data_IF_832936087846
#
_entry.id   IF_832936087846
#
_cell.length_a   1.000
_cell.length_b   1.000
_cell.length_c   1.000
_cell.angle_alpha   90.00
_cell.angle_beta   90.00
_cell.angle_gamma   90.00
#
_symmetry.space_group_name_H-M   'P 1'
#
loop_
_entity.id
_entity.type
_entity.pdbx_description
1 polymer ?
#
# COMPACT_ATOMS: atom_id res chain seq x y z
N UNK A 1 -15.58 -11.31 28.90
CA UNK A 1 -16.04 -11.42 27.56
C UNK A 1 -15.71 -13.06 27.35
N UNK A 2 -16.31 -14.00 27.54
CA UNK A 2 -16.23 -15.11 26.62
C UNK A 2 -15.58 -15.20 24.99
N UNK A 3 -15.04 -16.33 25.15
CA UNK A 3 -14.59 -16.82 23.19
C UNK A 3 -16.31 -16.86 22.50
N UNK A 4 -16.80 -15.60 22.38
CA UNK A 4 -17.36 -15.27 21.08
C UNK A 4 -17.03 -15.18 20.06
N UNK A 5 -17.22 -16.09 19.25
CA UNK A 5 -16.34 -15.84 17.59
C UNK A 5 -16.41 -14.58 17.22
N UNK A 6 -15.45 -13.82 16.79
CA UNK A 6 -15.18 -12.77 16.35
C UNK A 6 -15.73 -12.21 14.90
N UNK A 7 -17.04 -11.35 15.05
CA UNK A 7 -17.81 -11.34 13.82
C UNK A 7 -16.76 -10.54 12.30
N UNK A 8 -16.88 -10.80 11.32
CA UNK A 8 -16.68 -10.37 10.78
C UNK A 8 -16.86 -9.24 10.10
N UNK A 9 -16.31 -7.66 10.01
CA UNK A 9 -17.63 -6.39 10.42
C UNK A 9 -17.77 -6.27 8.56
N UNK A 10 -17.52 -6.68 7.34
CA UNK A 10 -18.00 -7.25 6.53
C UNK A 10 -18.86 -7.99 5.32
N UNK A 11 -19.26 -9.02 6.31
CA UNK A 11 -20.21 -10.25 6.43
C UNK A 11 -21.43 -9.44 5.75
N UNK A 12 -21.76 -10.18 4.75
CA UNK A 12 -23.22 -10.11 4.33
C UNK A 12 -22.74 -8.67 3.00
N UNK A 13 -21.30 -8.01 2.94
CA UNK A 13 -21.45 -7.15 1.59
C UNK A 13 -21.11 -7.96 0.52
N UNK A 14 -21.49 -7.52 -0.50
CA UNK A 14 -21.06 -8.37 -1.76
C UNK A 14 -20.40 -7.15 -2.71
N UNK A 15 -18.69 -7.86 -3.33
CA UNK A 15 -17.78 -6.51 -4.18
C UNK A 15 -17.91 -7.54 -5.72
N UNK A 16 -18.23 -7.28 -6.72
CA UNK A 16 -17.50 -7.77 -8.21
C UNK A 16 -16.49 -6.33 -8.42
N UNK A 17 -15.46 -7.24 -8.48
CA UNK A 17 -14.37 -6.51 -9.01
C UNK A 17 -13.43 -6.77 -10.20
N UNK A 18 -14.04 -6.12 -11.15
CA UNK A 18 -13.13 -5.90 -12.07
C UNK A 18 -12.07 -5.19 -12.85
N UNK A 19 -11.44 -5.06 -11.51
CA UNK A 19 -9.74 -4.12 -11.55
C UNK A 19 -8.72 -5.09 -11.74
N UNK A 20 -7.71 -4.39 -12.62
CA UNK A 20 -6.68 -5.46 -12.62
C UNK A 20 -5.29 -4.77 -11.84
N UNK A 21 -3.95 -5.53 -11.86
CA UNK A 21 -2.53 -5.01 -11.13
C UNK A 21 -2.94 -4.37 -9.72
N UNK A 22 -2.71 -3.92 -9.35
CA UNK A 22 -2.74 -3.68 -7.86
C UNK A 22 -3.23 -2.78 -6.89
N UNK A 23 -3.32 -1.68 -7.34
CA UNK A 23 -4.27 -1.00 -6.50
C UNK A 23 -5.69 -1.49 -5.98
N UNK A 24 -6.42 -1.10 -6.70
CA UNK A 24 -7.59 -1.48 -7.07
C UNK A 24 -8.23 -3.09 -6.34
N UNK A 25 -7.40 -3.71 -6.64
CA UNK A 25 -7.57 -5.23 -6.29
C UNK A 25 -6.62 -5.49 -4.97
N UNK A 26 -5.85 -4.54 -4.32
CA UNK A 26 -5.95 -4.25 -3.28
C UNK A 26 -6.45 -4.01 -2.05
N UNK A 27 -7.20 -2.90 -2.68
CA UNK A 27 -8.94 -2.30 -1.89
C UNK A 27 -9.39 -3.21 -1.60
N UNK A 28 -9.81 -4.35 -3.03
CA UNK A 28 -10.83 -5.33 -2.83
C UNK A 28 -10.37 -6.13 -1.72
N UNK A 29 -9.43 -6.86 -1.85
CA UNK A 29 -8.56 -7.60 -1.09
C UNK A 29 -8.55 -7.27 0.78
N UNK A 30 -8.74 -6.08 0.95
CA UNK A 30 -9.07 -5.29 2.20
C UNK A 30 -10.23 -5.50 2.59
N UNK A 31 -11.62 -5.45 1.61
CA UNK A 31 -12.65 -6.02 1.62
C UNK A 31 -13.43 -7.29 2.04
N UNK A 32 -12.64 -8.18 1.41
CA UNK A 32 -12.37 -9.39 1.52
C UNK A 32 -12.05 -10.25 3.05
N UNK A 33 -11.00 -9.93 3.34
CA UNK A 33 -10.15 -9.89 4.51
C UNK A 33 -10.94 -9.76 5.63
N UNK A 34 -11.85 -8.55 5.51
CA UNK A 34 -12.71 -8.22 6.73
C UNK A 34 -14.19 -8.52 6.58
N UNK A 35 -14.24 -9.54 5.33
CA UNK A 35 -15.43 -10.57 5.46
C UNK A 35 -16.71 -10.19 4.11
N UNK A 36 -16.32 -9.26 3.27
CA UNK A 36 -17.06 -9.27 2.23
C UNK A 36 -16.74 -10.44 1.20
N UNK A 37 -17.92 -10.94 0.82
CA UNK A 37 -17.51 -11.86 -0.72
C UNK A 37 -17.36 -10.97 -2.07
N UNK A 38 -15.98 -11.12 -2.38
CA UNK A 38 -15.15 -10.56 -3.50
C UNK A 38 -14.75 -11.41 -4.57
N UNK A 39 -15.89 -11.40 -5.67
CA UNK A 39 -15.38 -11.58 -6.94
C UNK A 39 -14.70 -10.80 -7.68
N UNK A 40 -13.85 -11.72 -8.18
CA UNK A 40 -12.57 -11.29 -9.45
C UNK A 40 -13.09 -12.04 -10.29
N UNK A 41 -13.62 -10.82 -11.17
CA UNK A 41 -13.63 -10.84 -12.79
C UNK A 41 -12.56 -10.70 -13.54
N UNK A 42 -12.30 -11.84 -14.13
CA UNK A 42 -11.06 -11.76 -15.13
C UNK A 42 -11.36 -11.87 -16.78
N UNK A 43 -10.06 -11.71 -17.55
CA UNK A 43 -10.52 -11.82 -19.06
C UNK A 43 -10.36 -13.20 -18.94
N UNK A 44 -10.29 -14.17 -20.03
CA UNK A 44 -10.09 -14.83 -20.39
C UNK A 44 -8.62 -15.13 -20.38
N UNK A 45 -7.92 -14.37 -20.59
CA UNK A 45 -6.56 -14.39 -20.21
C UNK A 45 -5.64 -13.60 -18.99
N UNK A 46 -6.66 -13.94 -17.93
CA UNK A 46 -6.72 -13.81 -16.90
C UNK A 46 -6.00 -12.12 -16.66
N UNK A 47 -5.58 -11.71 -15.26
CA UNK A 47 -5.41 -10.45 -14.68
C UNK A 47 -3.36 -10.68 -15.26
N UNK A 48 -3.26 -9.65 -15.74
CA UNK A 48 -1.74 -9.49 -16.01
C UNK A 48 -0.66 -9.18 -15.02
N UNK A 49 -1.40 -9.42 -13.46
CA UNK A 49 -0.36 -9.19 -12.09
C UNK A 49 -0.32 -10.63 -11.97
N UNK A 50 -0.81 -11.60 -12.63
CA UNK A 50 -0.89 -13.34 -12.40
C UNK A 50 0.37 -13.61 -12.43
N UNK A 51 1.20 -12.89 -13.81
CA UNK A 51 2.65 -13.44 -14.25
C UNK A 51 3.64 -12.55 -13.91
N UNK A 52 3.72 -11.49 -12.81
CA UNK A 52 4.55 -10.77 -12.41
C UNK A 52 5.81 -11.54 -11.81
N UNK A 53 5.58 -12.59 -11.24
CA UNK A 53 6.37 -13.96 -10.63
C UNK A 53 7.53 -13.82 -11.40
N UNK A 54 7.70 -13.77 -13.01
CA UNK A 54 8.64 -14.07 -13.84
C UNK A 54 9.73 -12.53 -13.96
N UNK A 55 8.97 -11.44 -13.66
CA UNK A 55 9.66 -10.24 -13.28
C UNK A 55 10.46 -10.48 -11.92
N UNK A 56 9.25 -10.47 -10.78
CA UNK A 56 10.31 -10.51 -9.44
C UNK A 56 11.01 -11.59 -9.60
N UNK A 57 11.26 -12.56 -9.71
CA UNK A 57 11.65 -13.86 -9.77
C UNK A 57 11.54 -14.91 -8.66
N UNK A 58 10.20 -14.81 -8.50
CA UNK A 58 8.82 -15.72 -7.54
C UNK A 58 8.26 -16.49 -8.20
N UNK A 59 7.91 -17.40 -7.75
CA UNK A 59 6.84 -18.57 -8.25
C UNK A 59 5.54 -17.64 -8.97
N UNK A 60 4.52 -18.17 -10.03
CA UNK A 60 3.66 -17.57 -10.44
C UNK A 60 3.07 -18.65 -11.18
N UNK A 61 2.82 -19.56 -10.99
CA UNK A 61 2.11 -21.05 -11.41
C UNK A 61 0.57 -21.14 -10.78
N UNK A 62 -0.02 -21.94 -11.17
CA UNK A 62 -1.68 -21.51 -10.59
C UNK A 62 -1.78 -22.07 -9.12
N UNK A 63 -0.70 -23.29 -8.71
CA UNK A 63 -0.93 -24.11 -7.49
C UNK A 63 0.24 -23.28 -6.50
N UNK A 64 0.78 -22.22 -7.17
CA UNK A 64 1.65 -21.37 -6.22
C UNK A 64 2.21 -20.00 -6.82
N UNK A 65 1.29 -18.80 -6.38
CA UNK A 65 1.36 -17.82 -7.07
C UNK A 65 1.43 -16.68 -5.57
N UNK A 66 2.24 -16.35 -5.37
CA UNK A 66 2.64 -15.60 -3.97
C UNK A 66 2.27 -14.20 -4.20
N UNK A 67 2.76 -13.94 -4.70
CA UNK A 67 2.69 -12.13 -5.50
C UNK A 67 1.45 -11.71 -6.02
N UNK A 68 0.38 -12.80 -6.74
CA UNK A 68 -0.75 -12.20 -6.97
C UNK A 68 -1.71 -12.66 -6.10
N UNK A 69 -1.49 -13.15 -5.00
CA UNK A 69 -2.15 -13.56 -3.88
C UNK A 69 -2.00 -12.37 -2.87
N UNK A 70 -1.21 -11.31 -2.69
CA UNK A 70 -0.79 -10.14 -1.71
C UNK A 70 -2.11 -9.24 -2.10
N UNK A 71 -2.57 -9.25 -3.07
CA UNK A 71 -3.51 -8.60 -3.59
C UNK A 71 -4.87 -9.15 -3.97
N UNK A 72 -4.91 -10.52 -4.12
CA UNK A 72 -6.32 -11.47 -4.70
C UNK A 72 -6.46 -12.51 -3.11
N UNK A 73 -5.79 -12.60 -2.37
CA UNK A 73 -5.91 -13.49 -1.47
C UNK A 73 -7.71 -13.64 -0.95
N UNK A 74 -7.57 -14.98 -0.14
CA UNK A 74 -9.79 -14.65 -0.20
C UNK A 74 -10.67 -14.83 -1.39
N UNK A 75 -10.12 -13.94 -2.36
CA UNK A 75 -11.68 -13.70 -3.62
C UNK A 75 -11.65 -15.26 -4.04
N UNK A 76 -12.63 -15.25 -4.76
CA UNK A 76 -13.47 -16.28 -5.47
C UNK A 76 -13.06 -15.94 -7.06
N UNK A 77 -12.39 -16.41 -7.80
CA UNK A 77 -12.37 -15.87 -9.60
C UNK A 77 -13.33 -16.11 -10.35
N UNK A 78 -13.59 -15.57 -10.99
CA UNK A 78 -14.21 -16.06 -12.22
C UNK A 78 -13.73 -15.60 -13.66
N UNK A 79 -13.51 -16.13 -14.67
CA UNK A 79 -13.19 -15.44 -15.89
C UNK A 79 -14.35 -15.19 -17.03
N UNK A 80 -14.54 -14.18 -17.71
CA UNK A 80 -15.61 -13.93 -18.82
C UNK A 80 -15.35 -13.55 -19.76
N UNK A 81 -15.28 -14.08 -20.61
CA UNK A 81 -15.07 -13.04 -22.06
C UNK A 81 -16.33 -11.96 -22.39
N UNK A 82 -16.28 -10.30 -21.86
CA UNK A 82 -17.12 -9.54 -21.53
C UNK A 82 -17.42 -9.06 -22.75
N UNK A 83 -16.91 -9.43 -24.08
CA UNK A 83 -16.69 -9.44 -25.43
C UNK A 83 -18.45 -9.62 -25.65
N UNK A 84 -18.60 -10.55 -25.63
CA UNK A 84 -19.40 -11.53 -25.93
C UNK A 84 -21.06 -11.05 -25.28
N UNK A 85 -22.13 -11.10 -26.17
CA UNK A 85 -23.31 -11.07 -25.06
C UNK A 85 -23.81 -11.90 -23.95
N UNK A 86 -23.46 -13.16 -23.91
CA UNK A 86 -23.56 -13.92 -22.60
C UNK A 86 -22.69 -13.30 -21.71
N UNK A 87 -21.56 -12.81 -22.17
CA UNK A 87 -20.31 -12.49 -20.95
C UNK A 87 -21.12 -11.07 -20.26
N UNK A 88 -21.50 -10.52 -21.28
CA UNK A 88 -22.41 -9.14 -20.98
C UNK A 88 -23.01 -9.51 -19.63
N UNK A 89 -24.10 -10.45 -20.45
CA UNK A 89 -25.30 -10.74 -19.49
C UNK A 89 -24.88 -11.51 -18.10
N UNK A 90 -23.78 -12.32 -18.05
CA UNK A 90 -23.73 -12.67 -16.36
C UNK A 90 -23.29 -11.38 -15.78
N UNK A 91 -21.96 -10.72 -16.72
CA UNK A 91 -21.65 -9.48 -15.35
C UNK A 91 -22.78 -8.68 -14.90
N UNK A 92 -23.62 -8.49 -15.69
CA UNK A 92 -25.00 -7.91 -15.73
C UNK A 92 -25.39 -7.96 -14.10
N UNK A 93 -25.72 -9.87 -14.58
CA UNK A 93 -26.48 -10.28 -13.29
C UNK A 93 -25.66 -10.60 -12.33
N UNK A 94 -23.99 -10.37 -12.06
CA UNK A 94 -23.52 -10.16 -11.05
C UNK A 94 -23.36 -8.68 -10.15
N UNK A 95 -23.62 -8.12 -10.90
CA UNK A 95 -24.11 -6.87 -10.57
C UNK A 95 -25.73 -6.33 -9.81
N UNK A 96 -26.54 -7.30 -10.22
CA UNK A 96 -27.82 -6.95 -9.72
C UNK A 96 -27.74 -6.93 -8.38
N UNK A 97 -27.15 -7.65 -7.53
CA UNK A 97 -27.39 -8.05 -6.30
C UNK A 97 -25.68 -7.69 -5.71
N UNK A 98 -25.23 -6.97 -6.06
CA UNK A 98 -23.93 -6.60 -6.18
C UNK A 98 -23.96 -4.94 -5.02
N UNK A 99 -23.29 -4.86 -3.71
CA UNK A 99 -22.87 -3.61 -3.07
C UNK A 99 -22.05 -2.46 -3.57
N UNK A 100 -20.83 -3.52 -4.21
CA UNK A 100 -19.75 -2.50 -4.76
C UNK A 100 -19.19 -3.33 -5.83
N UNK A 101 -19.27 -2.29 -6.81
CA UNK A 101 -18.45 -2.42 -8.46
C UNK A 101 -17.19 -1.90 -8.10
N UNK A 102 -15.92 -2.42 -8.33
CA UNK A 102 -14.70 -2.00 -7.84
C UNK A 102 -13.78 -2.36 -9.43
N UNK A 103 -13.43 -1.31 -10.20
CA UNK A 103 -12.56 -1.17 -11.20
C UNK A 103 -11.86 0.14 -11.88
N UNK A 104 -10.39 0.09 -11.98
CA UNK A 104 -9.75 0.66 -12.65
C UNK A 104 -9.27 0.80 -14.64
N UNK A 105 -10.56 0.05 -15.25
CA UNK A 105 -10.46 0.60 -16.50
C UNK A 105 -10.70 1.84 -16.95
N UNK A 106 -10.28 2.24 -17.93
CA UNK A 106 -10.44 3.86 -18.25
C UNK A 106 -12.16 3.68 -19.11
N UNK A 107 -12.69 4.98 -18.71
CA UNK A 107 -14.25 5.07 -18.40
C UNK A 107 -14.97 4.98 -20.03
N UNK A 108 -14.24 5.21 -21.23
CA UNK A 108 -13.86 5.03 -23.08
C UNK A 108 -14.83 3.39 -22.72
N UNK A 109 -13.91 2.64 -22.25
CA UNK A 109 -13.92 0.95 -22.33
C UNK A 109 -14.95 0.59 -21.50
N UNK A 110 -15.42 1.45 -20.12
CA UNK A 110 -16.56 1.09 -19.85
C UNK A 110 -17.46 1.34 -19.75
N UNK A 111 -17.90 2.34 -20.80
CA UNK A 111 -19.48 3.19 -21.59
C UNK A 111 -19.34 1.89 -22.75
N UNK A 112 -18.06 1.68 -23.42
CA UNK A 112 -18.50 0.08 -24.73
C UNK A 112 -19.28 -1.11 -24.21
N UNK A 113 -18.62 -1.39 -22.97
CA UNK A 113 -19.31 -2.36 -21.82
C UNK A 113 -20.68 -2.50 -21.38
N UNK A 114 -21.17 -1.09 -21.26
CA UNK A 114 -21.96 -0.86 -20.26
C UNK A 114 -21.75 -0.73 -19.09
N UNK A 115 -20.74 -0.57 -18.38
CA UNK A 115 -20.36 -0.75 -16.82
C UNK A 115 -19.72 0.77 -16.65
N UNK A 116 -19.78 2.06 -16.98
CA UNK A 116 -20.08 3.29 -16.55
C UNK A 116 -21.02 3.43 -15.68
N UNK A 117 -20.61 4.36 -14.65
CA UNK A 117 -21.18 4.65 -14.03
C UNK A 117 -22.46 5.47 -13.74
N UNK A 118 -23.06 6.28 -15.19
CA UNK A 118 -24.33 6.26 -15.52
C UNK A 118 -25.53 5.31 -15.64
N UNK A 119 -24.67 4.25 -16.69
CA UNK A 119 -25.16 3.42 -16.74
C UNK A 119 -25.58 2.40 -15.63
N UNK A 120 -25.08 2.07 -15.00
CA UNK A 120 -25.13 1.52 -13.48
C UNK A 120 -25.74 1.95 -12.85
N UNK A 121 -25.82 3.19 -12.61
CA UNK A 121 -26.48 4.07 -11.63
C UNK A 121 -27.84 4.24 -11.49
N UNK A 122 -27.93 4.41 -12.69
CA UNK A 122 -29.47 4.30 -13.45
C UNK A 122 -30.11 2.74 -12.75
N UNK A 123 -29.30 2.09 -13.61
CA UNK A 123 -29.95 0.53 -13.17
C UNK A 123 -29.58 -0.10 -11.94
N UNK A 124 -29.25 0.13 -11.09
CA UNK A 124 -28.39 -0.28 -9.41
C UNK A 124 -28.04 0.96 -8.50
N UNK A 125 -29.36 1.95 -8.60
CA UNK A 125 -29.46 3.13 -7.96
C UNK A 125 -28.80 2.56 -5.89
N UNK A 126 -28.57 1.34 -5.52
CA UNK A 126 -27.97 1.10 -4.40
C UNK A 126 -26.33 1.13 -4.60
N UNK A 127 -25.80 0.49 -6.13
CA UNK A 127 -24.40 0.67 -6.27
C UNK A 127 -23.43 1.11 -5.61
N UNK A 128 -22.64 0.94 -5.03
CA UNK A 128 -21.18 2.17 -4.89
C UNK A 128 -19.94 1.55 -5.80
N UNK A 129 -20.38 2.59 -6.74
CA UNK A 129 -18.87 2.54 -8.22
C UNK A 129 -17.97 3.19 -7.47
N UNK A 130 -17.01 2.01 -7.39
CA UNK A 130 -15.56 2.37 -7.32
C UNK A 130 -14.86 2.36 -8.49
N UNK A 131 -13.89 3.58 -8.60
CA UNK A 131 -13.48 3.73 -9.64
C UNK A 131 -12.05 4.55 -9.57
N UNK A 132 -10.41 3.90 -10.21
CA UNK A 132 -9.54 3.86 -9.38
C UNK A 132 -8.77 4.24 -10.96
N UNK A 133 -7.84 5.27 -10.92
CA UNK A 133 -7.24 5.95 -12.27
C UNK A 133 -5.81 6.54 -11.71
N UNK A 134 -5.06 6.53 -13.10
CA UNK A 134 -3.61 7.22 -12.37
C UNK A 134 -3.67 9.00 -12.09
N UNK A 135 -4.11 9.71 -12.62
CA UNK A 135 -4.46 10.97 -12.67
C UNK A 135 -5.81 11.95 -11.81
N UNK A 136 -6.71 10.87 -11.59
CA UNK A 136 -8.23 11.42 -11.53
C UNK A 136 -8.78 11.91 -12.80
N UNK A 137 -10.43 11.65 -12.73
CA UNK A 137 -11.68 12.40 -13.54
C UNK A 137 -11.25 13.28 -14.54
N UNK A 138 -10.14 14.40 -14.49
CA UNK A 138 -10.43 16.03 -14.64
C UNK A 138 -9.00 16.60 -15.22
N UNK A 139 -9.22 17.43 -16.01
CA UNK A 139 -7.69 18.07 -16.53
C UNK A 139 -6.69 17.05 -17.29
N UNK A 140 -5.86 17.70 -17.93
CA UNK A 140 -5.08 17.25 -19.17
C UNK A 140 -4.48 15.90 -19.26
N UNK A 141 -4.27 15.12 -17.95
CA UNK A 141 -3.78 14.00 -17.97
C UNK A 141 -4.77 13.07 -17.55
N UNK A 142 -6.22 12.98 -17.96
CA UNK A 142 -7.06 12.08 -17.03
C UNK A 142 -7.12 11.21 -17.89
N UNK A 143 -6.86 11.34 -19.15
CA UNK A 143 -6.93 9.63 -20.38
C UNK A 143 -5.20 9.34 -20.12
N UNK A 144 -3.90 9.85 -19.46
CA UNK A 144 -2.90 9.08 -19.89
C UNK A 144 -2.76 7.64 -18.83
N UNK A 145 -1.88 7.02 -19.59
CA UNK A 145 -1.56 6.02 -18.94
C UNK A 145 -0.94 6.12 -17.22
N UNK A 146 -0.96 5.39 -16.59
CA UNK A 146 -0.52 5.66 -15.23
C UNK A 146 -0.21 4.70 -14.20
N UNK A 147 1.11 4.43 -14.14
CA UNK A 147 1.70 3.38 -12.78
C UNK A 147 1.90 4.25 -11.74
N UNK A 148 2.20 3.28 -10.75
CA UNK A 148 2.88 3.88 -9.65
C UNK A 148 4.24 4.67 -9.51
N UNK A 149 5.49 4.31 -10.36
CA UNK A 149 6.46 4.74 -10.92
C UNK A 149 6.47 5.74 -11.39
N UNK A 150 5.08 6.19 -12.41
CA UNK A 150 5.27 7.44 -13.14
C UNK A 150 4.59 8.44 -12.68
N UNK A 151 3.14 8.06 -11.72
CA UNK A 151 2.32 9.33 -11.14
C UNK A 151 2.76 8.99 -10.09
N UNK A 152 2.33 7.97 -9.08
CA UNK A 152 3.01 8.38 -7.65
C UNK A 152 3.90 8.95 -7.72
N UNK A 153 5.11 8.28 -7.81
CA UNK A 153 6.38 8.44 -7.14
C UNK A 153 6.94 9.86 -8.10
N UNK A 154 6.89 10.25 -9.60
CA UNK A 154 7.57 10.46 -10.15
C UNK A 154 6.73 12.30 -10.13
N UNK A 155 5.40 12.13 -10.36
CA UNK A 155 4.35 13.65 -10.93
C UNK A 155 3.83 13.63 -9.23
N UNK A 156 4.15 12.68 -7.88
CA UNK A 156 3.46 13.54 -6.84
C UNK A 156 5.14 14.54 -6.26
N UNK A 157 6.02 14.50 -6.97
CA UNK A 157 7.42 15.19 -6.61
C UNK A 157 8.29 14.45 -5.47
N UNK A 158 7.73 13.81 -4.74
CA UNK A 158 8.69 13.06 -3.66
C UNK A 158 10.50 12.42 -4.22
N UNK A 159 10.46 11.91 -5.98
CA UNK A 159 11.28 11.16 -6.24
C UNK A 159 12.52 12.97 -6.58
N UNK A 160 11.69 13.91 -7.06
CA UNK A 160 12.31 15.23 -7.32
C UNK A 160 13.25 15.54 -6.06
N UNK A 161 12.33 15.77 -4.98
CA UNK A 161 12.39 16.07 -3.62
C UNK A 161 13.37 15.51 -2.84
N UNK A 162 13.22 13.79 -2.79
CA UNK A 162 14.00 12.97 -2.14
C UNK A 162 15.76 12.55 -2.29
N UNK A 163 15.63 13.21 -3.88
CA UNK A 163 16.96 12.78 -4.39
C UNK A 163 17.99 13.60 -3.99
N UNK A 164 19.19 13.76 -3.32
CA UNK A 164 20.00 14.80 -3.39
C UNK A 164 19.76 15.63 -5.41
N UNK A 165 20.10 16.96 -5.28
CA UNK A 165 20.30 17.76 -7.00
C UNK A 165 21.34 16.53 -7.66
N UNK A 166 22.49 16.22 -7.04
CA UNK A 166 23.93 15.85 -7.68
C UNK A 166 23.72 14.25 -8.01
N UNK A 167 22.42 13.98 -7.37
CA UNK A 167 22.30 12.14 -7.12
C UNK A 167 22.71 12.07 -9.05
N UNK A 168 23.96 10.88 -8.71
CA UNK A 168 23.95 9.93 -10.29
C UNK A 168 22.72 9.36 -10.51
N UNK A 169 21.97 9.05 -9.78
CA UNK A 169 20.98 7.76 -9.82
C UNK A 169 19.97 7.86 -8.94
N UNK A 170 18.52 8.35 -9.21
CA UNK A 170 17.36 8.37 -8.25
C UNK A 170 17.16 7.19 -7.89
N UNK A 171 17.08 6.88 -6.48
CA UNK A 171 16.02 6.45 -5.48
C UNK A 171 15.01 5.76 -6.09
N UNK A 172 14.80 4.04 -6.65
CA UNK A 172 13.47 3.29 -7.16
C UNK A 172 13.35 2.86 -6.51
N UNK A 173 11.63 3.18 -5.30
CA UNK A 173 11.00 2.96 -4.64
C UNK A 173 10.45 1.09 -5.30
N UNK A 174 10.13 0.23 -4.28
CA UNK A 174 9.79 -1.32 -4.21
C UNK A 174 8.40 -0.84 -5.52
N UNK A 175 8.44 -2.08 -6.09
CA UNK A 175 7.11 -2.08 -6.82
C UNK A 175 6.14 -1.96 -6.25
N UNK A 176 4.61 -1.09 -6.94
CA UNK A 176 3.49 -0.83 -6.14
C UNK A 176 2.92 -0.24 -4.50
N UNK A 177 4.49 0.42 -4.08
CA UNK A 177 4.41 1.33 -2.76
C UNK A 177 3.05 2.25 -2.75
N UNK A 178 2.79 3.19 -3.74
CA UNK A 178 2.36 3.95 -3.75
C UNK A 178 0.32 3.14 -4.76
N UNK A 179 0.58 1.99 -5.08
CA UNK A 179 -0.27 1.67 -5.32
C UNK A 179 -1.19 0.75 -4.35
N UNK A 180 -0.24 0.37 -3.06
CA UNK A 180 -0.92 -0.01 -1.60
C UNK A 180 -1.14 0.86 -0.62
N UNK A 181 -0.89 2.16 -0.77
CA UNK A 181 -0.99 3.46 -0.42
C UNK A 181 -2.32 3.88 -0.58
N UNK A 182 -2.53 3.60 -1.96
CA UNK A 182 -4.20 4.25 -2.46
C UNK A 182 -4.46 3.35 -2.00
N UNK A 183 -4.61 2.03 -2.29
CA UNK A 183 -5.57 1.12 -2.36
C UNK A 183 -6.11 1.41 -0.47
N UNK A 184 -5.33 1.86 0.80
CA UNK A 184 -5.80 2.24 1.86
C UNK A 184 -6.93 3.19 1.76
N UNK A 185 -6.89 4.57 0.95
CA UNK A 185 -7.64 5.47 1.14
C UNK A 185 -8.76 5.50 0.56
N UNK A 186 -8.70 4.08 -0.86
CA UNK A 186 -9.64 4.33 -1.48
C UNK A 186 -10.42 2.96 -0.91
N UNK A 187 -10.39 2.37 -0.02
CA UNK A 187 -10.96 0.78 0.95
C UNK A 187 -11.57 1.88 1.66
N UNK A 188 -10.93 2.95 2.20
CA UNK A 188 -11.85 3.57 3.38
C UNK A 188 -12.55 4.87 2.58
N UNK A 189 -12.70 5.13 1.30
CA UNK A 189 -13.68 5.96 0.88
C UNK A 189 -15.36 5.13 0.54
N UNK A 190 -14.43 3.47 -0.28
CA UNK A 190 -15.57 2.61 -0.11
C UNK A 190 -16.48 2.30 1.25
N UNK A 191 -16.02 2.18 2.31
CA UNK A 191 -16.29 1.80 3.43
C UNK A 191 -17.66 3.36 3.95
N UNK A 192 -16.69 4.55 3.68
CA UNK A 192 -17.50 5.35 3.64
C UNK A 192 -19.02 5.68 2.95
N UNK A 193 -18.25 5.45 1.49
CA UNK A 193 -20.22 5.34 0.58
C UNK A 193 -20.71 4.45 1.05
N UNK A 194 -20.17 2.75 1.58
CA UNK A 194 -21.21 2.08 2.32
C UNK A 194 -21.89 2.40 3.44
N UNK A 195 -21.43 3.41 4.51
CA UNK A 195 -21.86 3.73 5.48
C UNK A 195 -23.16 4.80 5.16
N UNK A 196 -22.71 5.75 4.29
CA UNK A 196 -23.37 6.72 3.85
C UNK A 196 -25.04 5.95 2.85
N UNK A 197 -24.17 4.84 2.20
CA UNK A 197 -25.52 4.18 1.54
C UNK A 197 -26.41 3.70 2.24
N UNK A 198 -26.56 3.33 3.93
CA UNK A 198 -27.19 3.01 5.01
C UNK A 198 -27.67 3.56 5.51
N UNK A 199 -27.46 4.67 5.75
CA UNK A 199 -27.94 6.27 5.86
C UNK A 199 -28.91 6.61 5.04
N UNK A 200 -28.66 7.00 4.15
CA UNK A 200 -29.37 7.95 2.83
C UNK A 200 -30.10 6.88 2.18
N UNK A 201 -29.75 5.70 1.82
CA UNK A 201 -30.54 4.84 0.47
C UNK A 201 -29.77 4.44 -0.73
N UNK A 202 -28.82 5.57 -0.70
CA UNK A 202 -28.49 5.06 -2.49
C UNK A 202 -26.90 5.37 -2.41
N UNK A 203 -26.58 4.56 -3.24
CA UNK A 203 -25.37 4.63 -3.73
C UNK A 203 -24.83 5.49 -4.09
N UNK A 204 -23.45 5.98 -4.57
CA UNK A 204 -22.75 7.18 -4.86
C UNK A 204 -21.17 6.19 -5.92
N UNK A 205 -20.75 7.33 -6.42
CA UNK A 205 -19.50 7.20 -7.25
C UNK A 205 -18.37 7.41 -6.23
N UNK A 206 -17.52 6.56 -6.00
CA UNK A 206 -15.99 6.81 -5.73
C UNK A 206 -14.89 7.08 -6.11
N UNK A 207 -14.35 7.49 -6.05
CA UNK A 207 -13.17 8.35 -6.97
C UNK A 207 -11.93 8.18 -6.42
N UNK A 208 -10.74 8.00 -6.63
CA UNK A 208 -9.17 8.32 -6.09
C UNK A 208 -8.36 8.35 -7.83
N UNK A 209 -7.41 8.40 -7.24
CA UNK A 209 -6.23 7.92 -7.99
C UNK A 209 -4.42 8.04 -7.22
N UNK A 210 -3.87 7.68 -7.71
CA UNK A 210 -2.13 7.70 -8.08
C UNK A 210 -1.77 9.09 -7.33
N UNK A 211 -2.00 9.98 -8.23
CA UNK A 211 -1.60 11.57 -7.86
C UNK A 211 -2.63 12.25 -6.79
N UNK A 212 -3.51 12.04 -6.63
CA UNK A 212 -4.57 12.42 -5.55
C UNK A 212 -3.46 11.77 -3.84
N UNK A 213 -3.16 10.71 -4.10
CA UNK A 213 -2.49 9.78 -3.32
C UNK A 213 -1.56 10.22 -3.00
N UNK A 214 -0.33 10.77 -4.21
CA UNK A 214 0.98 11.27 -3.89
C UNK A 214 0.78 12.55 -3.29
N UNK A 215 0.22 13.82 -3.58
CA UNK A 215 -0.22 14.91 -3.42
C UNK A 215 -0.13 14.66 -1.65
N UNK A 216 -1.19 14.01 -1.19
CA UNK A 216 -1.36 13.62 0.10
C UNK A 216 -0.46 13.32 0.86
N UNK A 217 0.49 12.15 0.53
CA UNK A 217 1.38 11.56 1.37
C UNK A 217 2.47 12.62 1.45
N UNK A 218 3.03 13.11 -0.19
CA UNK A 218 3.76 14.18 0.50
C UNK A 218 3.43 15.68 0.60
N UNK A 219 1.95 15.78 1.39
CA UNK A 219 1.62 17.19 1.45
C UNK A 219 2.12 17.83 2.77
N UNK A 220 3.36 17.16 3.50
CA UNK A 220 4.40 18.37 4.46
C UNK A 220 5.27 19.29 2.85
N UNK A 221 5.90 17.91 1.83
CA UNK A 221 6.51 18.56 1.03
C UNK A 221 6.57 19.75 -0.24
N UNK A 222 4.89 19.31 -0.57
CA UNK A 222 3.90 20.10 -1.17
C UNK A 222 3.93 21.60 -0.21
N UNK A 223 3.53 21.61 0.73
CA UNK A 223 3.70 22.81 1.49
C UNK A 223 4.91 22.96 1.77
N UNK A 224 6.01 23.24 2.53
CA UNK A 224 6.81 23.72 2.78
C UNK A 224 7.84 24.02 1.96
N UNK A 225 7.57 23.38 0.19
CA UNK A 225 8.56 23.82 -0.65
C UNK A 225 7.83 25.41 -1.23
N UNK A 226 6.77 25.97 -1.11
CA UNK A 226 6.04 27.18 -1.34
C UNK A 226 6.57 28.41 -0.24
N UNK A 227 7.52 27.67 0.64
CA UNK A 227 7.90 28.68 1.47
C UNK A 227 9.89 28.78 1.68
N UNK A 228 10.10 28.69 2.51
CA UNK A 228 11.68 29.10 2.29
C UNK A 228 12.70 27.67 2.29
N UNK A 229 11.73 26.48 2.81
CA UNK A 229 12.48 25.01 2.52
C UNK A 229 12.21 24.72 1.16
N UNK A 230 12.73 25.00 0.21
CA UNK A 230 12.73 24.84 -1.34
C UNK A 230 13.35 23.28 -1.08
N UNK A 231 14.71 23.27 -0.53
CA UNK A 231 15.12 21.82 -0.70
C UNK A 231 15.00 20.68 0.29
N UNK A 232 14.31 19.92 -0.01
CA UNK A 232 13.84 19.06 1.02
C UNK A 232 14.95 17.97 1.69
N UNK A 233 16.02 17.55 0.43
CA UNK A 233 16.81 16.34 0.76
C UNK A 233 18.48 16.93 0.41
N UNK A 234 18.56 18.05 1.02
CA UNK A 234 20.44 18.51 0.71
C UNK A 234 20.99 17.72 0.64
N UNK A 235 22.34 18.20 0.31
CA UNK A 235 23.44 17.06 0.52
C UNK A 235 24.06 17.06 1.16
N UNK A 236 24.60 15.33 1.93
CA UNK A 236 25.31 15.55 2.73
C UNK A 236 25.80 16.22 4.17
N UNK A 237 26.42 17.08 3.38
CA UNK A 237 27.68 18.21 4.38
C UNK A 237 27.13 19.42 4.69
N UNK A 238 25.17 19.46 3.71
CA UNK A 238 24.56 20.53 4.33
C UNK A 238 23.30 19.95 5.45
N UNK A 239 23.34 18.75 5.80
CA UNK A 239 22.54 18.50 6.71
C UNK A 239 22.67 18.87 8.17
N UNK A 240 22.19 19.70 8.98
CA UNK A 240 22.69 20.73 10.19
C UNK A 240 21.53 19.53 11.39
N UNK A 241 20.40 19.08 11.10
CA UNK A 241 19.67 18.29 12.01
C UNK A 241 19.82 17.07 12.82
N UNK A 242 21.30 17.34 13.67
CA UNK A 242 21.92 16.05 14.03
C UNK A 242 21.12 15.55 14.55
N UNK A 243 19.99 15.71 15.48
CA UNK A 243 19.35 14.96 16.40
C UNK A 243 18.02 14.15 15.43
N UNK A 244 17.57 14.64 14.35
CA UNK A 244 16.70 13.94 13.43
C UNK A 244 17.54 13.37 12.37
N UNK A 245 18.58 12.55 11.93
CA UNK A 245 19.61 12.38 11.07
C UNK A 245 19.41 10.70 11.08
N UNK A 246 19.72 10.29 10.06
CA UNK A 246 20.31 8.90 9.52
C UNK A 246 22.11 9.37 9.39
N UNK A 247 22.75 8.32 10.50
CA UNK A 247 24.41 7.88 10.57
C UNK A 247 24.64 6.24 10.10
N UNK A 248 25.82 6.27 9.36
CA UNK A 248 26.29 4.71 9.05
C UNK A 248 27.19 3.99 10.25
N UNK A 249 26.94 3.36 10.01
CA UNK A 249 27.58 2.95 11.83
C UNK A 249 28.83 2.05 11.44
N UNK A 250 29.67 1.25 12.37
CA UNK A 250 30.53 0.35 11.87
C UNK A 250 30.38 -0.42 10.85
N UNK A 251 29.90 -1.14 11.35
CA UNK A 251 28.87 -2.59 10.04
C UNK A 251 28.28 -1.91 9.15
N UNK A 252 28.31 -0.82 8.62
CA UNK A 252 27.82 -0.12 7.05
C UNK A 252 26.71 -0.13 6.97
N UNK A 253 25.67 -0.21 8.30
CA UNK A 253 24.57 -0.12 8.36
C UNK A 253 23.93 1.62 8.46
N UNK A 254 22.60 1.61 7.99
CA UNK A 254 22.38 3.00 8.43
C UNK A 254 21.37 2.57 10.10
N UNK A 255 21.53 3.75 10.67
CA UNK A 255 21.22 4.02 11.86
C UNK A 255 20.26 5.59 12.00
N UNK A 256 18.86 5.56 12.43
CA UNK A 256 18.32 6.71 12.41
C UNK A 256 18.06 6.75 14.52
N UNK A 257 18.04 8.35 14.32
CA UNK A 257 17.89 9.03 15.33
C UNK A 257 16.98 10.08 15.06
N UNK A 258 16.02 10.37 16.25
CA UNK A 258 15.10 11.19 16.42
C UNK A 258 15.25 11.94 17.60
N UNK A 259 15.27 13.39 17.74
CA UNK A 259 14.86 14.39 18.67
C UNK A 259 13.73 13.67 19.48
N UNK A 260 13.39 13.54 20.95
CA UNK A 260 12.30 13.53 21.64
C UNK A 260 11.93 14.60 22.49
N UNK A 261 12.65 15.30 22.80
CA UNK A 261 12.62 16.83 23.62
C UNK A 261 12.69 17.62 23.17
N UNK A 262 13.41 18.62 23.62
CA UNK A 262 13.75 19.85 23.09
C UNK A 262 15.34 20.19 23.23
N UNK A 263 16.19 20.44 22.29
CA UNK A 263 17.62 20.56 22.12
C UNK A 263 18.33 20.71 23.60
N UNK A 264 18.25 20.94 24.74
CA UNK A 264 18.59 21.81 25.70
C UNK A 264 18.83 20.03 26.54
N UNK A 265 17.39 19.28 26.19
CA UNK A 265 17.79 18.40 26.87
C UNK A 265 18.12 16.57 26.43
N UNK A 266 17.76 17.21 25.49
CA UNK A 266 18.65 16.23 24.09
C UNK A 266 20.21 16.06 23.80
N UNK A 267 20.53 17.27 23.02
CA UNK A 267 21.71 17.13 22.79
C UNK A 267 22.88 16.83 23.80
N UNK A 268 23.23 16.82 25.08
CA UNK A 268 24.02 16.72 25.97
C UNK A 268 23.86 14.88 26.20
N UNK A 269 22.31 14.50 26.07
CA UNK A 269 22.21 13.01 25.97
C UNK A 269 23.09 12.17 25.01
N UNK A 270 22.84 13.05 23.67
CA UNK A 270 23.41 12.40 22.32
C UNK A 270 25.04 12.70 22.22
N UNK A 271 25.65 13.60 22.64
CA UNK A 271 26.97 13.76 23.27
C UNK A 271 27.70 13.18 23.84
N UNK A 272 26.84 12.65 25.46
CA UNK A 272 27.32 11.71 26.27
C UNK A 272 27.07 10.06 25.65
N UNK A 273 26.36 9.78 25.00
CA UNK A 273 26.14 8.77 24.61
C UNK A 273 26.90 7.99 23.63
N UNK A 274 27.22 9.46 22.53
CA UNK A 274 28.71 8.92 21.68
C UNK A 274 30.07 9.43 21.86
N UNK A 275 30.12 9.26 23.46
CA UNK A 275 31.15 9.82 23.34
C UNK A 275 31.88 10.85 22.25
N UNK A 276 31.09 11.84 22.00
CA UNK A 276 31.50 12.68 21.30
C UNK A 276 30.53 14.13 21.24
N UNK A 277 31.53 15.44 21.11
CA UNK A 277 30.87 17.04 20.91
C UNK A 277 30.74 17.20 22.18
N UNK A 278 31.73 16.51 23.38
CA UNK A 278 30.96 16.58 24.75
C UNK A 278 31.72 17.87 25.07
N UNK A 279 32.28 18.63 24.33
CA UNK A 279 33.31 20.57 24.22
C UNK A 279 32.19 21.06 24.07
N UNK A 280 31.18 20.81 23.41
CA UNK A 280 29.96 21.23 23.13
C UNK A 280 28.56 21.55 23.76
N UNK A 281 28.99 21.22 24.86
CA UNK A 281 27.22 21.13 25.93
C UNK A 281 27.39 22.30 26.26
N UNK A 282 28.37 22.86 26.91
CA UNK A 282 28.42 24.31 27.37
C UNK A 282 28.53 25.28 26.78
N UNK A 283 28.99 24.99 25.44
CA UNK A 283 29.39 25.97 24.78
C UNK A 283 28.48 27.05 24.40
N UNK A 284 28.68 28.29 24.47
CA UNK A 284 27.25 29.08 24.48
C UNK A 284 26.53 29.55 22.84
N UNK A 285 27.49 28.83 21.76
CA UNK A 285 27.06 28.74 20.23
C UNK A 285 26.06 28.01 20.14
N UNK A 286 25.45 26.56 21.34
CA UNK A 286 25.39 25.40 21.15
C UNK A 286 23.65 25.77 22.32
N UNK A 287 23.74 26.99 23.13
CA UNK A 287 22.95 27.18 23.77
C UNK A 287 21.36 26.78 23.70
N UNK A 288 20.93 27.05 22.33
CA UNK A 288 20.35 26.78 21.73
C UNK A 288 19.72 25.60 20.51
N UNK A 289 18.91 25.25 19.97
CA UNK A 289 18.74 24.88 18.42
C UNK A 289 18.95 26.24 16.96
N UNK A 290 18.11 27.30 17.50
CA UNK A 290 18.41 28.78 16.85
C UNK A 290 20.02 28.91 16.78
N UNK A 291 20.86 28.97 17.85
CA UNK A 291 22.16 29.53 17.89
C UNK A 291 23.41 28.61 17.37
N UNK A 292 22.29 27.24 17.26
CA UNK A 292 23.63 26.13 17.03
C UNK A 292 23.51 25.74 15.46
N UNK A 293 22.13 26.00 14.89
CA UNK A 293 22.03 26.45 12.88
C UNK A 293 22.71 27.96 12.92
N UNK A 294 22.89 28.97 13.58
CA UNK A 294 23.11 30.28 13.06
C UNK A 294 24.53 30.24 13.23
N UNK A 295 25.52 29.60 14.13
CA UNK A 295 26.86 29.88 14.27
C UNK A 295 27.10 29.09 12.96
N UNK A 296 27.47 27.94 12.42
CA UNK A 296 27.99 27.61 11.94
C UNK A 296 28.58 26.51 12.55
N UNK A 297 28.68 25.86 13.63
CA UNK A 297 29.28 25.01 14.39
C UNK A 297 28.98 23.41 14.43
N UNK A 298 27.66 23.27 14.00
CA UNK A 298 26.81 21.86 13.41
C UNK A 298 27.68 21.33 12.59
N UNK A 299 27.97 22.04 11.39
CA UNK A 299 29.41 20.97 11.05
C UNK A 299 30.39 20.46 11.39
N UNK A 300 31.01 21.25 12.38
CA UNK A 300 31.85 20.23 13.00
C UNK A 300 31.20 19.47 14.12
N UNK A 301 30.36 19.47 14.96
CA UNK A 301 29.47 18.58 15.53
C UNK A 301 28.91 17.16 14.47
N UNK A 302 28.93 17.90 13.75
CA UNK A 302 28.37 16.79 12.32
C UNK A 302 29.41 15.23 12.40
N UNK A 303 30.79 16.25 11.88
CA UNK A 303 32.07 15.29 11.81
C UNK A 303 32.38 14.19 13.39
N UNK A 304 32.12 14.93 14.01
CA UNK A 304 32.34 14.09 15.71
C UNK A 304 31.30 13.07 15.87
N UNK A 305 30.09 13.30 15.33
CA UNK A 305 28.47 12.31 15.22
C UNK A 305 29.43 10.78 14.25
N UNK A 306 29.90 11.40 13.08
CA UNK A 306 29.75 10.41 12.13
C UNK A 306 30.83 9.39 12.51
N UNK A 307 31.75 10.35 12.74
CA UNK A 307 33.02 9.81 13.62
C UNK A 307 32.98 8.60 14.63
N UNK A 308 32.14 9.14 15.45
CA UNK A 308 31.65 8.40 16.98
C UNK A 308 30.54 7.26 16.28
N UNK A 309 29.49 7.06 15.38
CA UNK A 309 28.85 6.63 14.48
C UNK A 309 29.14 4.82 14.16
N UNK A 310 30.30 5.46 13.52
CA UNK A 310 31.17 4.74 12.36
C UNK A 310 32.42 3.45 13.71
N UNK A 311 32.46 4.14 14.78
CA UNK A 311 33.24 2.83 15.66
C UNK A 311 32.37 1.77 16.31
N UNK A 312 31.19 1.47 16.46
CA UNK A 312 30.27 0.58 17.16
C UNK A 312 29.64 0.10 15.65
N UNK A 313 29.10 -1.18 15.52
CA UNK A 313 27.88 -1.56 14.90
C UNK A 313 26.33 -1.45 15.36
N UNK A 314 25.48 -0.53 14.60
CA UNK A 314 24.58 -0.64 14.39
C UNK A 314 23.54 -1.27 15.84
N UNK A 315 23.73 -2.79 16.08
CA UNK A 315 23.15 -2.93 17.23
C UNK A 315 23.63 -2.90 18.86
N UNK A 316 24.99 -1.98 19.04
CA UNK A 316 25.12 -1.54 20.10
C UNK A 316 24.96 0.30 20.46
N UNK A 317 24.36 0.73 18.90
CA UNK A 317 24.05 2.17 19.03
C UNK A 317 22.28 1.65 19.69
N UNK A 318 21.83 0.88 18.80
CA UNK A 318 20.30 0.99 19.34
C UNK A 318 20.64 0.72 20.77
N UNK A 319 21.07 -0.02 21.09
CA UNK A 319 21.10 -0.51 22.62
C UNK A 319 21.69 1.17 23.80
N UNK A 320 22.09 1.25 23.82
CA UNK A 320 22.50 2.44 24.26
C UNK A 320 22.07 3.55 23.56
N UNK A 321 21.12 3.92 22.50
CA UNK A 321 20.01 4.99 22.89
C UNK A 321 18.69 4.96 23.49
N UNK A 322 18.56 3.24 23.36
CA UNK A 322 17.04 2.49 23.95
C UNK A 322 17.35 2.72 25.33
N UNK A 323 18.43 2.44 26.16
CA UNK A 323 18.95 3.15 27.37
C UNK A 323 18.50 4.13 28.01
N UNK A 324 18.97 5.19 26.99
CA UNK A 324 18.34 6.54 27.25
C UNK A 324 17.26 6.79 26.95
N UNK A 325 16.36 6.42 25.84
CA UNK A 325 14.98 7.03 25.63
C UNK A 325 14.79 7.73 24.48
N UNK A 326 16.00 7.75 23.17
CA UNK A 326 15.62 8.35 22.54
C UNK A 326 15.19 7.31 21.46
N UNK A 327 14.08 7.83 20.68
CA UNK A 327 13.67 7.04 19.45
C UNK A 327 14.76 6.65 18.29
N UNK A 328 15.11 5.28 18.61
CA UNK A 328 16.35 5.29 17.28
C UNK A 328 15.91 3.58 16.65
N UNK A 329 16.27 3.31 15.80
CA UNK A 329 16.73 1.86 14.84
C UNK A 329 17.52 2.18 13.77
N UNK A 330 17.61 0.76 13.31
CA UNK A 330 18.49 0.66 12.25
C UNK A 330 17.74 -0.06 11.31
N UNK A 331 18.09 0.48 9.74
CA UNK A 331 17.70 0.53 8.62
C UNK A 331 17.61 -1.52 8.54
N UNK A 332 16.91 -2.15 8.57
CA UNK A 332 16.65 -3.33 7.82
C UNK A 332 16.41 -3.63 6.37
N UNK A 333 16.83 -4.61 5.81
CA UNK A 333 15.91 -5.18 5.03
C UNK A 333 15.03 -5.99 4.95
N UNK A 334 14.36 -5.94 4.02
CA UNK A 334 12.67 -6.54 3.78
C UNK A 334 13.34 -8.10 4.00
N UNK A 335 14.17 -8.67 3.46
CA UNK A 335 14.19 -10.56 3.86
C UNK A 335 14.29 -10.28 5.15
N UNK A 336 14.78 -9.19 6.02
CA UNK A 336 14.95 -9.89 7.30
C UNK A 336 13.73 -9.66 8.19
N UNK A 337 12.68 -9.04 7.60
CA UNK A 337 11.65 -8.70 8.24
C UNK A 337 10.60 -10.34 8.33
N UNK A 338 10.53 -10.92 7.33
CA UNK A 338 10.14 -11.70 7.54
C UNK A 338 9.97 -13.13 8.63
N UNK A 339 11.38 -12.64 9.13
CA UNK A 339 11.85 -13.51 10.75
C UNK A 339 11.79 -12.54 12.03
N UNK A 340 11.15 -11.23 11.59
CA UNK A 340 10.93 -10.23 12.73
C UNK A 340 9.95 -10.77 13.82
N UNK A 341 10.69 -10.97 15.43
CA UNK A 341 9.66 -11.26 15.97
C UNK A 341 8.74 -10.22 16.33
N UNK A 342 9.15 -9.19 16.39
CA UNK A 342 8.64 -7.92 16.54
C UNK A 342 6.65 -7.97 15.43
N UNK A 343 7.27 -8.14 14.55
CA UNK A 343 6.02 -8.51 13.44
C UNK A 343 5.77 -9.92 13.50
N UNK A 344 5.97 -10.64 14.10
CA UNK A 344 5.20 -12.10 14.08
C UNK A 344 4.56 -11.62 15.01
N UNK A 345 4.85 -11.50 16.44
CA UNK A 345 3.87 -11.85 17.42
C UNK A 345 2.81 -10.42 17.69
N UNK A 346 3.21 -9.54 16.73
CA UNK A 346 1.75 -8.72 16.76
C UNK A 346 0.78 -9.30 15.33
N UNK A 347 1.20 -10.45 14.56
CA UNK A 347 0.02 -10.75 12.93
C UNK A 347 0.64 -9.99 12.27
N UNK A 348 1.23 -9.30 12.04
CA UNK A 348 1.83 -8.05 10.86
C UNK A 348 2.06 -9.09 9.56
N UNK A 349 2.81 -10.10 9.58
CA UNK A 349 2.73 -11.22 9.07
C UNK A 349 2.11 -12.47 9.02
N UNK A 350 1.72 -13.74 8.55
CA UNK A 350 1.10 -14.68 8.60
C UNK A 350 1.67 -15.90 7.34
N UNK A 351 1.86 -16.94 8.14
CA UNK A 351 2.68 -17.92 7.35
C UNK A 351 1.45 -18.76 6.58
N UNK A 352 1.81 -18.37 4.54
CA UNK A 352 0.80 -19.07 4.03
C UNK A 352 1.60 -20.47 3.29
N UNK A 353 0.59 -21.84 3.47
CA UNK A 353 1.10 -22.47 2.39
C UNK A 353 0.05 -22.91 1.30
N UNK A 354 1.19 -23.16 0.11
CA UNK A 354 0.66 -23.55 -1.03
C UNK A 354 0.06 -25.00 -1.23
N UNK A 355 -0.48 -25.60 -2.59
CA UNK A 355 -0.73 -26.45 -2.89
C UNK A 355 0.31 -27.45 -3.09
N UNK A 356 1.43 -26.72 -3.68
CA UNK A 356 2.66 -27.42 -3.75
C UNK A 356 3.58 -27.66 -2.41
N UNK A 357 3.14 -27.27 -1.34
CA UNK A 357 3.79 -27.35 -0.12
C UNK A 357 5.01 -25.90 0.15
N UNK A 358 4.78 -25.05 -0.55
CA UNK A 358 5.48 -23.73 -0.54
C UNK A 358 4.87 -23.20 0.39
N UNK A 359 5.56 -22.60 1.40
CA UNK A 359 5.93 -21.55 2.30
C UNK A 359 6.37 -20.55 2.50
N UNK A 360 4.80 -19.48 2.76
CA UNK A 360 5.48 -18.18 2.78
C UNK A 360 5.09 -16.90 3.76
N UNK A 361 6.07 -15.92 4.09
CA UNK A 361 5.39 -15.11 4.95
C UNK A 361 4.56 -13.99 4.44
N UNK A 362 3.50 -13.57 4.75
CA UNK A 362 2.77 -12.95 3.79
C UNK A 362 2.27 -11.93 4.66
N UNK A 363 2.51 -10.33 4.20
CA UNK A 363 1.95 -9.45 5.45
C UNK A 363 0.28 -9.57 5.01
N UNK A 364 0.20 -8.72 6.48
CA UNK A 364 -1.66 -9.04 6.63
C UNK A 364 -1.63 -7.73 6.90
N UNK A 365 -3.16 -7.38 6.17
CA UNK A 365 -3.83 -6.22 6.57
C UNK A 365 -4.00 -5.36 7.99
N UNK A 366 -3.07 -4.34 7.58
CA UNK A 366 -2.48 -3.28 9.09
C UNK A 366 -3.17 -2.65 10.25
N UNK A 367 -4.22 -3.55 10.27
CA UNK A 367 -5.36 -3.16 11.20
C UNK A 367 -5.92 -3.77 11.88
N UNK A 368 -6.32 -3.95 13.28
CA UNK A 368 -6.53 -4.33 14.26
C UNK A 368 -8.33 -4.08 14.91
N UNK A 369 -9.00 -4.68 15.25
CA UNK A 369 -10.24 -4.43 15.77
C UNK A 369 -10.43 -5.22 16.56
N UNK A 370 -10.81 -4.77 17.65
CA UNK A 370 -10.98 -5.15 19.03
C UNK A 370 -12.02 -6.58 19.46
N UNK A 371 -13.02 -6.47 18.80
CA UNK A 371 -14.67 -6.86 18.89
C UNK A 371 -14.55 -7.52 17.17
N UNK A 372 -13.65 -7.32 16.23
CA UNK A 372 -14.15 -7.67 14.91
C UNK A 372 -12.67 -8.66 14.68
N UNK A 373 -13.42 -10.06 13.58
CA UNK A 373 -12.13 -10.65 12.95
C UNK A 373 -11.36 -10.33 11.31
N UNK A 374 -10.75 -10.58 10.86
CA UNK A 374 -9.74 -10.43 10.05
C UNK A 374 -9.81 -12.31 9.40
N UNK A 375 -10.52 -12.27 8.07
CA UNK A 375 -10.13 -13.69 7.35
C UNK A 375 -8.74 -14.33 7.79
N UNK A 376 -8.05 -15.59 7.81
CA UNK A 376 -6.71 -15.91 7.52
C UNK A 376 -6.80 -15.93 5.82
N UNK A 377 -5.60 -15.70 5.69
CA UNK A 377 -5.05 -15.27 4.41
C UNK A 377 -5.10 -17.38 3.19
N UNK A 378 -6.12 -17.15 2.43
CA UNK A 378 -6.35 -18.37 1.55
C UNK A 378 -5.69 -17.78 0.47
N UNK A 379 -4.83 -18.71 0.18
CA UNK A 379 -3.74 -18.40 -1.51
C UNK A 379 -4.87 -18.75 -2.78
N UNK A 380 -4.38 -17.74 -3.54
CA UNK A 380 -5.31 -17.36 -4.82
C UNK A 380 -5.29 -18.97 -5.48
N UNK A 381 -6.20 -19.43 -6.26
CA UNK A 381 -6.25 -20.85 -7.27
C UNK A 381 -5.80 -20.33 -8.43
N UNK A 382 -6.07 -21.60 -9.25
CA UNK A 382 -6.01 -21.14 -10.87
C UNK A 382 -7.08 -20.20 -11.39
N UNK A 383 -6.86 -19.08 -12.32
CA UNK A 383 -7.39 -18.44 -12.98
C UNK A 383 -8.94 -19.46 -13.27
N UNK A 384 -10.21 -18.70 -12.79
CA UNK A 384 -11.70 -19.19 -13.07
C UNK A 384 -12.00 -20.22 -12.14
N UNK A 385 -11.14 -20.79 -11.07
CA UNK A 385 -11.13 -21.95 -9.73
C UNK A 385 -12.80 -21.57 -9.42
N UNK A 386 -13.49 -20.29 -9.15
CA UNK A 386 -15.07 -20.71 -8.78
C UNK A 386 -16.20 -20.25 -9.56
N UNK A 387 -15.46 -20.05 -11.18
CA UNK A 387 -16.54 -19.83 -12.13
C UNK A 387 -17.58 -20.51 -12.04
N UNK A 388 -17.61 -21.94 -11.66
CA UNK A 388 -19.33 -23.03 -11.67
C UNK A 388 -19.76 -22.35 -10.69
N UNK A 389 -19.32 -22.97 -9.58
CA UNK A 389 -19.95 -22.00 -8.19
C UNK A 389 -20.95 -20.33 -8.20
N UNK A 390 -19.85 -19.68 -9.02
CA UNK A 390 -20.76 -18.28 -9.13
C UNK A 390 -21.83 -18.03 -10.01
N UNK A 391 -21.46 -18.60 -11.37
CA UNK A 391 -22.41 -18.67 -12.10
C UNK A 391 -23.86 -19.58 -11.74
N UNK A 392 -23.63 -20.33 -11.06
CA UNK A 392 -24.18 -20.80 -10.08
C UNK A 392 -25.56 -20.09 -8.96
N UNK A 393 -24.42 -19.31 -8.13
CA UNK A 393 -24.95 -18.65 -7.55
C UNK A 393 -26.07 -17.30 -7.93
N UNK A 394 -25.68 -17.03 -9.36
CA UNK A 394 -26.64 -16.10 -10.19
C UNK A 394 -27.22 -16.84 -11.11
N UNK A 395 -27.96 -17.95 -10.59
CA UNK A 395 -29.31 -18.73 -11.60
C UNK A 395 -28.96 -19.25 -12.80
N UNK A 396 -27.73 -19.61 -13.45
CA UNK A 396 -27.31 -20.53 -14.28
C UNK A 396 -27.09 -22.09 -13.86
N UNK A 397 -27.92 -22.85 -15.06
CA UNK A 397 -27.85 -24.50 -14.39
C UNK A 397 -26.86 -24.50 -15.47
N UNK A 398 -26.90 -26.00 -14.94
CA UNK A 398 -25.44 -26.75 -15.61
C UNK A 398 -25.22 -26.68 -17.01
N UNK A 399 -26.42 -26.83 -17.70
CA UNK A 399 -26.37 -26.79 -18.79
C UNK A 399 -25.79 -25.64 -20.03
N UNK A 400 -25.99 -24.54 -18.91
CA UNK A 400 -26.13 -23.21 -19.78
C UNK A 400 -24.55 -23.19 -19.02
N UNK A 401 -24.51 -23.30 -18.53
CA UNK A 401 -22.56 -23.27 -17.79
C UNK A 401 -21.90 -24.20 -18.58
N UNK A 402 -22.01 -25.23 -18.99
CA UNK A 402 -21.36 -26.27 -19.90
C UNK A 402 -21.25 -25.56 -21.08
N UNK A 403 -22.49 -25.04 -21.61
CA UNK A 403 -22.15 -24.68 -22.70
C UNK A 403 -21.59 -23.23 -23.22
N UNK A 404 -21.27 -22.08 -22.18
CA UNK A 404 -20.74 -20.71 -21.73
C UNK A 404 -19.39 -21.41 -21.93
N UNK A 405 -18.58 -22.38 -21.07
CA UNK A 405 -17.54 -23.28 -21.44
C UNK A 405 -16.93 -23.76 -22.79
N UNK A 406 -17.59 -24.14 -23.19
CA UNK A 406 -17.16 -24.97 -24.36
C UNK A 406 -17.71 -23.78 -25.84
N UNK A 407 -18.05 -22.45 -25.36
CA UNK A 407 -18.01 -21.34 -26.26
C UNK A 407 -16.88 -20.38 -26.23
N UNK A 408 -16.12 -20.54 -24.98
CA UNK A 408 -15.01 -19.85 -24.31
C UNK A 408 -15.74 -18.59 -23.84
N UNK A 409 -16.50 -18.76 -23.61
CA UNK A 409 -16.90 -17.57 -23.13
C UNK A 409 -17.23 -17.27 -21.17
N UNK A 410 -16.33 -18.47 -20.93
CA UNK A 410 -16.08 -18.53 -19.35
C UNK A 410 -14.91 -19.87 -19.19
N UNK A 411 -14.67 -20.01 -18.23
CA UNK A 411 -13.40 -20.80 -18.15
C UNK A 411 -13.86 -21.26 -16.26
#
# INVERSE_FOLDING_TARGET
MTNEQKRLPLNGIKVVDLSTVVAAPTAAELLCAFGADVIKVESMKGDDQRFIGDYLKTPYRDDCNPIYTVQNANKRHISINLKSPEGKEAMMKLLEDADVFLVNVRTQGLKRLGLDYETLSEKFPRLIYAHFSGYGPKGPNKDDPGFDSTVFWLRGGQMGDWCPEDAEYIFNPTYAFGDTVTASSFFSAILLALMGREQYGVGTKVETSLYASAIWCNGQGVVQTQFDKKVLNPAPDERIDLLNEYYRCGDGKWFAINKLNTWQTDFPIYANTLEAAQEYIDDPRCATEEEFLASGVAKEVRKLFVEAFRKKPAVEWKKAFAAVGIPCDVAVNARDVCTDEQAIVNGYLEEVTYQDGTKVMMPTPPMYLSNYDRKPITPVGPMGDCTDEILESIGYGAEKISKLKEEGIVK
#
